data_IF_627849762122
#
_entry.id   IF_627849762122
#
_cell.length_a   1.000
_cell.length_b   1.000
_cell.length_c   1.000
_cell.angle_alpha   90.00
_cell.angle_beta   90.00
_cell.angle_gamma   90.00
#
_symmetry.space_group_name_H-M   'P 1'
#
loop_
_entity.id
_entity.type
_entity.pdbx_description
1 polymer ?
#
# COMPACT_ATOMS: atom_id res chain seq x y z
N UNK A 1 28.81 -6.48 16.50
CA UNK A 1 28.55 -7.31 15.18
C UNK A 1 27.20 -7.80 15.04
N UNK A 2 26.50 -6.68 14.32
CA UNK A 2 24.97 -7.02 13.68
C UNK A 2 25.34 -7.41 12.50
N UNK A 3 24.39 -8.62 12.34
CA UNK A 3 24.81 -9.92 11.54
C UNK A 3 23.77 -9.15 10.14
N UNK A 4 24.57 -9.46 9.04
CA UNK A 4 24.16 -9.26 7.52
C UNK A 4 22.73 -9.55 6.62
N UNK A 5 22.52 -8.64 6.43
CA UNK A 5 21.06 -9.36 5.43
C UNK A 5 19.37 -8.84 5.46
N UNK A 6 19.14 -8.38 6.96
CA UNK A 6 17.91 -7.69 6.56
C UNK A 6 17.81 -6.28 6.67
N UNK A 7 17.33 -6.11 5.34
CA UNK A 7 16.51 -4.70 5.43
C UNK A 7 15.87 -3.90 6.94
N UNK A 8 15.86 -3.74 7.85
CA UNK A 8 15.11 -3.11 8.64
C UNK A 8 13.84 -2.91 8.66
N UNK A 9 13.14 -3.30 9.18
CA UNK A 9 11.57 -3.29 8.46
C UNK A 9 11.00 -1.89 8.72
N UNK A 10 11.94 -1.31 8.99
CA UNK A 10 12.12 0.48 9.47
C UNK A 10 12.11 1.13 7.84
N UNK A 11 13.14 0.76 7.15
CA UNK A 11 13.36 0.63 5.71
C UNK A 11 12.58 0.39 4.84
N UNK A 12 11.85 -0.90 5.00
CA UNK A 12 11.25 -1.07 4.03
C UNK A 12 9.59 -0.44 4.08
N UNK A 13 9.05 -0.39 5.46
CA UNK A 13 7.60 0.20 5.47
C UNK A 13 7.97 1.79 4.46
N UNK A 14 9.08 2.55 5.39
CA UNK A 14 9.61 3.67 4.47
C UNK A 14 9.75 4.13 3.26
N UNK A 15 10.38 2.94 2.20
CA UNK A 15 10.45 2.89 1.16
C UNK A 15 8.82 2.34 0.28
N UNK A 16 8.08 1.81 0.76
CA UNK A 16 6.64 1.18 0.35
C UNK A 16 6.18 2.64 0.78
N UNK A 17 5.84 3.69 1.86
CA UNK A 17 5.12 4.61 1.93
C UNK A 17 5.94 5.62 1.04
N UNK A 18 7.10 5.77 0.38
CA UNK A 18 7.43 6.61 -0.60
C UNK A 18 7.03 6.52 -1.80
N UNK A 19 6.99 4.87 -2.10
CA UNK A 19 6.55 4.52 -3.34
C UNK A 19 4.88 4.57 -3.76
N UNK A 20 4.19 4.57 -2.63
CA UNK A 20 2.70 5.15 -2.48
C UNK A 20 2.30 6.19 -2.40
N UNK A 21 3.26 7.05 -1.85
CA UNK A 21 3.37 8.37 -2.46
C UNK A 21 3.51 8.72 -3.24
N UNK A 22 4.17 8.27 -4.11
CA UNK A 22 4.30 8.64 -5.76
C UNK A 22 3.59 8.52 -6.76
N UNK A 23 2.76 7.21 -5.93
CA UNK A 23 1.29 6.99 -7.00
C UNK A 23 0.41 7.87 -7.12
N UNK A 24 0.51 8.67 -5.89
CA UNK A 24 -0.33 10.21 -6.27
C UNK A 24 -1.74 9.62 -5.31
N UNK A 25 -1.55 8.25 -4.36
CA UNK A 25 -2.51 8.01 -3.35
C UNK A 25 -2.99 9.17 -2.40
N UNK A 26 -2.00 10.20 -2.39
CA UNK A 26 -2.50 11.40 -1.91
C UNK A 26 -2.80 10.93 0.19
N UNK A 27 -2.61 12.34 0.88
CA UNK A 27 -2.42 12.10 2.16
C UNK A 27 -4.17 11.42 2.97
N UNK A 28 -5.37 11.73 1.41
CA UNK A 28 -6.10 11.31 2.04
C UNK A 28 -6.44 9.68 2.16
N UNK A 29 -5.39 8.58 1.55
CA UNK A 29 -5.68 7.26 2.05
C UNK A 29 -4.63 6.64 3.24
N UNK A 30 -5.47 6.68 4.03
CA UNK A 30 -4.74 5.92 5.88
C UNK A 30 -4.52 4.75 5.21
N UNK A 31 -3.38 4.08 4.62
CA UNK A 31 -2.70 2.82 4.28
C UNK A 31 -2.02 3.04 5.71
N UNK A 32 -1.52 1.79 6.55
CA UNK A 32 -0.79 1.17 6.91
C UNK A 32 0.20 0.00 6.64
N UNK A 33 1.22 0.27 6.71
CA UNK A 33 2.54 -1.00 6.23
C UNK A 33 2.83 -1.23 7.40
N UNK A 34 2.69 -2.83 7.56
CA UNK A 34 3.59 -3.61 8.92
C UNK A 34 4.06 -4.82 8.13
N UNK A 35 5.99 -4.96 8.42
CA UNK A 35 6.93 -5.61 7.84
C UNK A 35 6.73 -6.43 9.28
N UNK A 36 7.11 -7.66 9.10
CA UNK A 36 7.27 -8.68 9.76
C UNK A 36 8.18 -10.04 9.08
N UNK A 37 9.49 -10.14 9.29
CA UNK A 37 9.89 -10.66 8.81
C UNK A 37 9.99 -11.21 7.16
N UNK A 38 10.05 -10.19 6.67
CA UNK A 38 9.89 -10.28 5.21
C UNK A 38 8.26 -10.20 4.80
N UNK A 39 7.02 -10.72 5.73
CA UNK A 39 6.01 -10.28 5.32
C UNK A 39 5.42 -9.36 5.52
N UNK A 40 4.99 -8.72 4.27
CA UNK A 40 4.47 -7.23 4.34
C UNK A 40 3.07 -7.71 4.24
N UNK A 41 2.30 -6.51 5.48
CA UNK A 41 0.71 -5.74 5.76
C UNK A 41 0.23 -5.03 5.08
N UNK A 42 -0.27 -4.56 4.09
CA UNK A 42 -1.11 -3.47 3.98
C UNK A 42 -2.67 -3.73 4.03
N UNK A 43 -2.60 -2.66 5.36
CA UNK A 43 -4.23 -2.11 5.66
C UNK A 43 -4.78 -1.07 5.71
N UNK A 44 -6.09 -0.88 5.82
CA UNK A 44 -6.35 0.73 5.40
C UNK A 44 -7.22 1.11 4.30
N UNK A 45 -7.60 1.86 4.25
CA UNK A 45 -8.80 2.36 3.17
C UNK A 45 -8.99 3.60 1.99
N UNK A 46 -8.54 2.64 0.85
CA UNK A 46 -8.74 2.68 -0.50
C UNK A 46 -9.80 3.52 -0.83
N UNK A 47 -9.66 4.65 -2.04
CA UNK A 47 -10.70 5.14 -2.59
C UNK A 47 -10.93 4.53 -4.19
N UNK A 48 -10.00 3.87 -4.69
CA UNK A 48 -10.32 3.00 -5.74
C UNK A 48 -9.30 1.97 -6.19
N UNK A 49 -10.35 0.94 -6.40
CA UNK A 49 -9.93 -0.37 -6.80
C UNK A 49 -8.29 -0.48 -7.57
N UNK A 50 -9.08 0.59 -8.57
CA UNK A 50 -7.14 0.64 -9.53
C UNK A 50 -6.17 0.75 -8.56
N UNK A 51 -5.99 1.33 -7.45
CA UNK A 51 -4.96 1.66 -6.60
C UNK A 51 -4.90 0.47 -6.42
N UNK A 52 -5.43 -0.43 -5.54
CA UNK A 52 -5.13 -1.43 -4.90
C UNK A 52 -4.01 -2.52 -5.70
N UNK A 53 -4.00 -2.62 -6.94
CA UNK A 53 -2.83 -3.41 -8.04
C UNK A 53 -1.32 -2.71 -7.89
N UNK A 54 -1.41 -1.23 -7.92
CA UNK A 54 0.13 -0.44 -8.05
C UNK A 54 0.61 -0.69 -6.68
N UNK A 55 -0.51 -0.25 -5.40
CA UNK A 55 0.35 -0.80 -3.87
C UNK A 55 0.78 -2.08 -3.93
N UNK A 56 0.26 -3.37 -4.04
CA UNK A 56 0.56 -4.39 -4.08
C UNK A 56 1.83 -4.79 -4.95
N UNK A 57 1.83 -4.02 -6.17
CA UNK A 57 3.12 -4.61 -7.06
C UNK A 57 4.21 -3.20 -6.38
N UNK A 58 4.03 -2.01 -5.99
CA UNK A 58 5.43 -1.57 -4.94
C UNK A 58 5.85 -2.02 -4.13
N UNK A 59 4.31 -2.33 -3.09
CA UNK A 59 4.94 -3.47 -2.01
C UNK A 59 5.94 -4.48 -2.48
N UNK A 60 5.56 -5.44 -3.53
CA UNK A 60 6.38 -6.89 -3.87
C UNK A 60 7.31 -6.40 -4.72
N UNK A 61 7.62 -5.48 -5.04
CA UNK A 61 9.21 -4.63 -5.78
C UNK A 61 9.88 -4.25 -4.83
N UNK A 62 9.91 -4.08 -3.21
CA UNK A 62 10.84 -3.99 -2.38
C UNK A 62 11.61 -5.12 -2.02
N UNK A 63 12.68 -4.95 -1.90
CA UNK A 63 13.89 -6.07 -1.65
C UNK A 63 13.77 -6.43 -0.22
N UNK A 64 13.56 -7.94 -0.25
CA UNK A 64 13.31 -8.49 1.35
C UNK A 64 11.82 -8.71 1.86
N UNK A 65 11.05 -8.86 0.54
CA UNK A 65 9.46 -8.32 0.44
C UNK A 65 9.24 -10.52 0.26
N UNK A 66 9.34 -11.30 0.82
CA UNK A 66 8.45 -12.56 0.48
C UNK A 66 7.18 -12.94 0.37
N UNK A 67 6.12 -12.00 1.32
CA UNK A 67 4.60 -12.09 0.87
C UNK A 67 4.32 -11.09 1.27
N UNK A 68 3.17 -10.64 0.97
CA UNK A 68 2.17 -9.46 0.38
C UNK A 68 1.10 -10.03 0.92
N UNK A 69 0.28 -9.03 2.04
CA UNK A 69 -0.87 -9.36 2.84
C UNK A 69 -1.77 -8.27 2.53
N UNK A 70 -2.53 -8.24 1.23
CA UNK A 70 -3.51 -7.42 1.20
C UNK A 70 -4.75 -7.38 2.22
N UNK A 71 -4.51 -6.62 3.17
CA UNK A 71 -5.88 -6.07 4.08
C UNK A 71 -6.72 -4.66 3.88
N UNK A 72 -6.20 -4.03 2.34
CA UNK A 72 -6.64 -2.84 1.89
C UNK A 72 -8.31 -2.96 1.69
N UNK A 73 -9.21 -1.81 1.92
CA UNK A 73 -10.48 -1.72 1.77
C UNK A 73 -10.57 -0.60 0.70
N UNK A 74 -11.21 -1.40 -0.12
CA UNK A 74 -11.72 -0.50 -1.20
C UNK A 74 -13.07 0.28 -0.59
N UNK A 75 -12.93 1.78 -0.19
CA UNK A 75 -14.39 2.53 -0.58
C UNK A 75 -14.77 3.29 -1.44
N UNK A 76 -15.31 2.22 -2.44
CA UNK A 76 -15.92 2.51 -3.65
C UNK A 76 -17.02 3.45 -3.27
N UNK A 77 -16.27 4.62 -3.12
CA UNK A 77 -17.59 5.51 -2.91
C UNK A 77 -18.26 5.43 -4.40
N UNK A 78 -19.80 5.35 -4.21
CA UNK A 78 -19.85 5.05 -5.68
C UNK A 78 -19.99 6.74 -6.22
N UNK A 79 -19.13 6.28 -7.89
CA UNK A 79 -19.35 7.88 -8.85
C UNK A 79 -20.65 7.83 -8.75
N UNK A 80 -21.15 8.86 -8.02
CA UNK A 80 -22.46 9.76 -8.22
C UNK A 80 -22.55 10.59 -9.38
N UNK A 81 -22.75 9.18 -10.38
CA UNK A 81 -23.56 9.74 -11.86
C UNK A 81 -24.50 10.74 -11.24
N UNK A 82 -24.22 11.65 -10.94
CA UNK A 82 -25.57 12.84 -10.87
C UNK A 82 -25.23 12.93 -12.67
N UNK A 83 -26.08 11.84 -12.90
CA UNK A 83 -26.58 12.26 -14.58
C UNK A 83 -28.04 11.48 -14.91
N UNK A 84 -28.94 12.03 -14.21
CA UNK A 84 -30.10 11.34 -14.62
C UNK A 84 -31.14 13.11 -13.94
N UNK A 85 -30.99 14.32 -14.78
CA UNK A 85 -32.04 14.72 -15.81
C UNK A 85 -33.30 14.67 -15.00
N UNK A 86 -34.13 15.85 -15.32
CA UNK A 86 -34.33 16.78 -16.79
C UNK A 86 -33.96 18.06 -15.96
#
# INVERSE_FOLDING_TARGET
MQRAGQVPDKQVSQKVEQHISRTGMGSHTKIKVQVRNGDVTLSGTLQYETQRRPVLQAARAVAGVRRVVDQLQVNAAPRKWQADLP
#
